data_IF_657662036334
#
_entry.id   IF_657662036334
#
_cell.length_a   1.000
_cell.length_b   1.000
_cell.length_c   1.000
_cell.angle_alpha   90.00
_cell.angle_beta   90.00
_cell.angle_gamma   90.00
#
_symmetry.space_group_name_H-M   'P 1'
#
loop_
_entity.id
_entity.type
_entity.pdbx_description
1 polymer ?
#
# COMPACT_ATOMS: atom_id res chain seq x y z
N UNK A 1 30.94 -6.52 -20.10
CA UNK A 1 30.93 -5.38 -19.62
C UNK A 1 31.66 -5.72 -18.53
N UNK A 2 32.55 -5.33 -17.38
CA UNK A 2 33.02 -5.71 -15.92
C UNK A 2 32.35 -4.53 -14.99
N UNK A 3 32.48 -4.85 -13.71
CA UNK A 3 31.72 -3.73 -12.53
C UNK A 3 32.44 -4.57 -11.35
N UNK A 4 32.85 -4.09 -10.26
CA UNK A 4 33.02 -4.43 -8.76
C UNK A 4 31.65 -3.61 -7.99
N UNK A 5 30.99 -4.41 -7.40
CA UNK A 5 29.89 -3.73 -6.32
C UNK A 5 29.98 -4.47 -5.00
N UNK A 6 29.53 -4.29 -3.74
CA UNK A 6 29.04 -4.17 -2.73
C UNK A 6 27.98 -5.44 -2.80
N UNK A 7 28.07 -6.66 -2.30
CA UNK A 7 27.16 -7.72 -2.04
C UNK A 7 25.88 -7.56 -0.88
N UNK A 8 26.23 -6.42 0.18
CA UNK A 8 24.69 -6.15 0.24
C UNK A 8 23.99 -4.79 0.10
N UNK A 9 25.14 -4.01 -0.74
CA UNK A 9 24.27 -3.32 -1.63
C UNK A 9 23.56 -3.61 -2.87
N UNK A 10 24.09 -4.54 -3.95
CA UNK A 10 23.69 -5.02 -4.62
C UNK A 10 22.21 -6.02 -4.16
N UNK A 11 22.25 -6.72 -2.81
CA UNK A 11 21.23 -7.42 -2.31
C UNK A 11 20.09 -6.16 -2.05
N UNK A 12 20.18 -5.44 -1.81
CA UNK A 12 19.34 -4.79 -0.58
C UNK A 12 18.50 -4.21 -2.07
N UNK A 13 19.50 -3.35 -3.09
CA UNK A 13 18.83 -2.74 -4.66
C UNK A 13 17.76 -3.59 -5.10
N UNK A 14 18.67 -5.16 -5.15
CA UNK A 14 17.56 -6.24 -5.69
C UNK A 14 16.40 -6.83 -5.34
N UNK A 15 16.35 -7.05 -4.01
CA UNK A 15 15.32 -6.98 -2.81
C UNK A 15 14.16 -5.95 -3.36
N UNK A 16 14.61 -4.76 -3.64
CA UNK A 16 13.73 -3.44 -3.59
C UNK A 16 13.39 -3.64 -4.99
N UNK A 17 13.74 -3.92 -5.69
CA UNK A 17 13.50 -4.00 -7.89
C UNK A 17 12.29 -5.14 -7.76
N UNK A 18 12.83 -6.10 -7.40
CA UNK A 18 12.85 -7.54 -7.49
C UNK A 18 10.85 -7.67 -6.98
N UNK A 19 10.67 -6.33 -5.81
CA UNK A 19 9.01 -6.66 -5.11
C UNK A 19 8.38 -6.79 -6.24
N UNK A 20 8.07 -5.91 -7.24
CA UNK A 20 7.21 -5.91 -8.54
C UNK A 20 6.82 -7.00 -9.47
N UNK A 21 8.25 -8.24 -9.51
CA UNK A 21 8.11 -8.94 -10.26
C UNK A 21 6.70 -10.05 -9.89
N UNK A 22 5.78 -10.36 -10.36
CA UNK A 22 4.55 -11.46 -9.73
C UNK A 22 5.52 -12.83 -10.20
N UNK A 23 4.54 -13.57 -9.68
CA UNK A 23 4.73 -15.53 -9.78
C UNK A 23 4.52 -15.98 -11.07
N UNK A 24 3.81 -15.31 -11.79
CA UNK A 24 3.53 -15.78 -13.15
C UNK A 24 3.50 -14.38 -14.16
N UNK A 25 4.48 -14.32 -15.19
CA UNK A 25 4.36 -13.37 -15.68
C UNK A 25 4.29 -13.80 -17.26
N UNK A 26 3.67 -12.66 -17.82
CA UNK A 26 3.10 -12.76 -19.61
C UNK A 26 3.96 -12.72 -20.34
N UNK A 27 5.37 -12.23 -20.01
CA UNK A 27 6.83 -12.37 -20.61
C UNK A 27 8.10 -13.15 -20.18
N UNK A 28 8.52 -13.90 -20.35
CA UNK A 28 9.61 -14.60 -19.33
C UNK A 28 10.57 -13.63 -18.85
N UNK A 29 11.11 -12.59 -19.64
CA UNK A 29 12.10 -11.62 -19.07
C UNK A 29 11.58 -10.95 -18.07
N UNK A 30 10.40 -10.93 -18.20
CA UNK A 30 10.33 -10.05 -16.33
C UNK A 30 10.14 -10.80 -15.03
N UNK A 31 10.77 -12.60 -15.36
CA UNK A 31 10.91 -12.97 -14.39
C UNK A 31 12.50 -12.97 -14.00
N UNK A 32 13.13 -11.79 -14.65
CA UNK A 32 14.94 -10.99 -14.44
C UNK A 32 14.75 -9.84 -13.94
N UNK A 33 15.98 -9.53 -13.86
CA UNK A 33 16.07 -7.73 -13.31
C UNK A 33 17.14 -7.55 -14.33
N UNK A 34 16.95 -6.32 -15.08
CA UNK A 34 17.98 -5.59 -15.93
C UNK A 34 18.86 -5.47 -14.89
N UNK A 35 20.18 -4.98 -15.84
CA UNK A 35 21.29 -4.58 -15.44
C UNK A 35 21.91 -3.52 -16.62
N UNK A 36 22.00 -2.33 -16.12
CA UNK A 36 21.93 -1.54 -17.22
C UNK A 36 23.52 -0.61 -16.57
N UNK A 37 24.38 -0.90 -17.51
CA UNK A 37 26.02 -0.13 -16.64
C UNK A 37 25.88 0.46 -17.65
N UNK A 38 25.83 2.23 -17.12
CA UNK A 38 26.23 3.29 -17.69
C UNK A 38 27.33 4.23 -16.78
N UNK A 39 28.57 4.44 -17.28
CA UNK A 39 29.70 4.79 -16.39
C UNK A 39 30.02 4.23 -15.14
N UNK A 40 29.96 4.87 -13.74
CA UNK A 40 30.28 3.76 -13.02
C UNK A 40 28.74 3.71 -11.93
N UNK A 41 27.75 4.17 -12.52
CA UNK A 41 26.23 3.58 -12.69
C UNK A 41 25.77 2.47 -12.99
N UNK A 42 25.38 1.45 -11.87
CA UNK A 42 24.52 0.48 -12.37
C UNK A 42 23.31 0.56 -12.27
N UNK A 43 22.05 0.74 -13.15
CA UNK A 43 20.94 0.84 -12.71
C UNK A 43 20.03 -0.89 -12.81
N UNK A 44 19.36 -0.56 -11.90
CA UNK A 44 18.57 -2.16 -12.13
C UNK A 44 17.17 -1.78 -11.89
N UNK A 45 16.78 -2.88 -12.69
CA UNK A 45 14.66 -2.44 -13.54
C UNK A 45 14.07 -3.65 -13.19
N UNK A 46 13.23 -3.59 -12.33
CA UNK A 46 12.31 -4.65 -12.96
C UNK A 46 10.75 -4.41 -13.19
N UNK A 47 10.08 -4.97 -13.79
CA UNK A 47 8.83 -4.79 -14.21
C UNK A 47 7.85 -5.94 -14.01
N UNK A 48 6.49 -5.82 -14.12
CA UNK A 48 5.78 -6.55 -14.34
C UNK A 48 4.29 -6.17 -15.72
N UNK A 49 5.28 -5.35 -16.41
CA UNK A 49 4.49 -5.05 -17.42
C UNK A 49 3.39 -3.70 -17.00
N UNK A 50 2.98 -3.16 -15.82
CA UNK A 50 1.90 -2.25 -15.40
C UNK A 50 2.59 -1.46 -14.84
N UNK A 51 3.48 -2.24 -14.19
CA UNK A 51 4.52 -1.11 -12.64
C UNK A 51 6.09 -1.37 -13.17
N UNK A 52 6.59 -0.80 -12.76
CA UNK A 52 8.31 -0.89 -13.50
C UNK A 52 9.20 0.05 -11.75
N UNK A 53 9.85 -0.15 -11.62
CA UNK A 53 11.35 0.07 -10.34
C UNK A 53 12.26 -0.09 -11.31
N UNK A 54 12.81 1.25 -10.90
CA UNK A 54 14.30 1.23 -11.22
C UNK A 54 15.20 1.68 -10.17
N UNK A 55 16.30 1.14 -9.81
CA UNK A 55 17.21 1.78 -8.89
C UNK A 55 18.37 1.84 -9.04
N UNK A 56 19.18 3.00 -8.99
CA UNK A 56 21.29 2.72 -8.89
C UNK A 56 21.53 2.53 -7.96
N UNK A 57 23.09 2.14 -8.30
CA UNK A 57 24.38 1.67 -7.50
C UNK A 57 25.27 2.18 -8.58
N UNK A 58 25.87 3.19 -7.34
CA UNK A 58 27.34 3.39 -7.70
C UNK A 58 28.68 2.54 -7.66
N UNK A 59 29.54 1.89 -8.87
CA UNK A 59 29.91 0.81 -8.91
C UNK A 59 31.64 1.30 -9.14
N UNK A 60 32.56 0.35 -9.11
CA UNK A 60 34.02 0.73 -8.91
C UNK A 60 34.05 -0.79 -10.03
N UNK A 61 35.36 -0.34 -10.67
CA UNK A 61 36.36 -1.02 -11.83
C UNK A 61 35.71 -1.14 -13.00
N UNK A 62 34.84 -0.23 -13.60
CA UNK A 62 34.12 -0.67 -14.62
C UNK A 62 34.95 -0.72 -16.20
N UNK A 63 34.77 -1.57 -16.73
CA UNK A 63 35.42 -2.02 -18.17
C UNK A 63 33.92 -1.54 -18.89
N UNK A 64 33.44 -1.08 -20.10
CA UNK A 64 32.58 -1.32 -21.05
C UNK A 64 31.33 -0.76 -20.68
N UNK A 65 30.44 -0.72 -21.16
CA UNK A 65 28.74 -0.52 -20.86
C UNK A 65 27.96 -1.51 -21.64
N UNK A 66 27.23 -2.01 -21.04
CA UNK A 66 25.77 -2.55 -21.84
C UNK A 66 24.29 -3.23 -20.91
N UNK A 67 23.66 -3.83 -21.16
CA UNK A 67 22.64 -4.54 -20.62
C UNK A 67 22.43 -6.00 -20.89
N UNK A 68 22.11 -6.42 -19.86
CA UNK A 68 21.67 -7.65 -19.51
C UNK A 68 20.71 -8.28 -18.26
N UNK A 69 19.32 -8.97 -18.15
CA UNK A 69 18.17 -8.96 -17.82
C UNK A 69 18.97 -10.63 -17.08
N UNK A 70 18.76 -10.84 -16.33
CA UNK A 70 19.12 -11.49 -15.07
C UNK A 70 17.94 -12.23 -14.43
N UNK A 71 18.09 -13.82 -13.98
CA UNK A 71 17.17 -14.28 -13.24
C UNK A 71 16.98 -13.87 -11.83
N UNK A 72 15.93 -13.14 -11.36
CA UNK A 72 16.11 -12.50 -10.02
C UNK A 72 16.24 -13.54 -8.78
N UNK A 73 15.07 -14.43 -8.85
CA UNK A 73 15.02 -15.12 -8.26
C UNK A 73 16.76 -15.93 -8.22
N UNK A 74 17.69 -16.39 -8.45
CA UNK A 74 19.00 -16.76 -8.82
C UNK A 74 19.56 -16.37 -7.78
N UNK A 75 20.18 -14.91 -8.39
CA UNK A 75 20.62 -13.56 -7.72
C UNK A 75 20.28 -13.43 -6.40
N UNK A 76 18.88 -12.86 -5.86
CA UNK A 76 18.37 -13.13 -4.51
C UNK A 76 18.84 -13.92 -3.56
N UNK A 77 18.28 -15.50 -3.91
CA UNK A 77 19.05 -16.67 -3.49
C UNK A 77 20.15 -16.95 -2.89
N UNK A 78 21.21 -16.25 -4.17
CA UNK A 78 22.91 -16.34 -3.81
C UNK A 78 22.97 -15.17 -2.85
N UNK A 79 22.77 -14.31 -2.85
CA UNK A 79 22.53 -13.48 -2.18
C UNK A 79 23.12 -12.54 -1.03
N UNK A 80 22.16 -13.68 -0.93
CA UNK A 80 21.41 -13.57 1.11
C UNK A 80 22.12 -14.24 1.57
N UNK A 81 23.27 -15.08 1.25
CA UNK A 81 23.96 -16.22 1.39
C UNK A 81 25.65 -15.33 1.68
N UNK A 82 25.48 -14.67 1.16
CA UNK A 82 27.18 -13.63 1.24
C UNK A 82 26.99 -12.51 2.59
N UNK A 83 27.74 -12.95 3.39
CA UNK A 83 28.25 -12.01 3.96
C UNK A 83 29.38 -10.41 3.30
N UNK A 84 29.09 -9.42 3.79
CA UNK A 84 29.13 -7.54 3.09
C UNK A 84 30.67 -8.41 2.42
N UNK A 85 30.79 -8.03 1.17
CA UNK A 85 31.98 -8.18 0.33
C UNK A 85 32.23 -7.62 -0.90
N UNK A 86 33.33 -7.12 -1.77
CA UNK A 86 32.87 -7.03 -2.97
C UNK A 86 32.95 -7.99 -3.98
N UNK A 87 32.26 -8.01 -4.80
CA UNK A 87 31.78 -8.85 -5.99
C UNK A 87 32.40 -8.35 -7.25
N UNK A 88 33.00 -8.88 -7.94
CA UNK A 88 33.43 -8.14 -9.54
C UNK A 88 32.48 -9.58 -10.30
N UNK A 89 31.70 -8.59 -11.11
CA UNK A 89 30.91 -9.35 -12.35
C UNK A 89 31.84 -8.36 -13.67
N UNK A 90 31.72 -9.66 -14.67
CA UNK A 90 32.18 -10.23 -15.76
C UNK A 90 31.22 -10.49 -16.42
N UNK A 91 30.69 -9.57 -17.97
CA UNK A 91 29.40 -9.81 -18.92
C UNK A 91 29.79 -9.83 -20.21
N UNK A 92 29.49 -11.21 -20.78
CA UNK A 92 30.04 -10.92 -22.06
C UNK A 92 28.79 -10.52 -22.84
N UNK A 93 28.41 -9.89 -23.44
CA UNK A 93 27.75 -9.19 -24.70
C UNK A 93 27.59 -10.09 -25.51
N UNK A 94 28.15 -11.15 -26.07
CA UNK A 94 27.79 -11.81 -27.53
C UNK A 94 27.03 -12.68 -27.03
N UNK A 95 27.17 -13.14 -25.72
CA UNK A 95 26.28 -14.58 -25.12
C UNK A 95 25.82 -14.28 -24.01
N UNK A 96 25.90 -13.35 -23.02
CA UNK A 96 25.17 -12.96 -22.35
C UNK A 96 25.34 -13.67 -20.97
N UNK A 97 26.59 -14.49 -20.93
CA UNK A 97 27.51 -14.95 -19.97
C UNK A 97 28.41 -14.46 -18.82
N UNK A 98 27.61 -14.57 -17.62
CA UNK A 98 28.27 -13.76 -16.49
C UNK A 98 28.60 -15.05 -15.36
N UNK A 99 29.97 -14.27 -14.90
CA UNK A 99 30.57 -14.62 -14.33
C UNK A 99 30.48 -13.23 -13.29
N UNK A 100 30.07 -13.99 -11.57
CA UNK A 100 30.77 -12.86 -10.33
C UNK A 100 31.45 -13.60 -9.73
N UNK A 101 32.45 -13.45 -9.54
CA UNK A 101 33.45 -13.70 -8.41
C UNK A 101 33.49 -12.84 -7.04
N UNK A 102 33.49 -13.60 -5.87
CA UNK A 102 33.37 -13.28 -4.73
C UNK A 102 34.87 -13.86 -3.81
N UNK A 103 35.59 -13.22 -2.88
CA UNK A 103 36.50 -13.68 -2.13
C UNK A 103 37.19 -15.28 -2.52
N UNK A 104 36.06 -16.10 -2.10
CA UNK A 104 36.00 -17.61 -2.00
C UNK A 104 35.52 -18.54 -2.97
N UNK A 105 34.89 -18.05 -4.10
CA UNK A 105 34.07 -18.81 -5.21
C UNK A 105 33.65 -17.48 -6.72
N UNK A 106 33.62 -18.77 -7.79
CA UNK A 106 33.55 -17.75 -8.87
C UNK A 106 31.40 -18.61 -8.94
N UNK A 107 30.74 -17.72 -9.47
CA UNK A 107 29.42 -18.42 -9.66
C UNK A 107 29.21 -18.08 -11.27
N UNK A 108 28.99 -18.84 -11.91
CA UNK A 108 28.74 -18.50 -13.67
C UNK A 108 26.99 -18.94 -13.97
N UNK A 109 26.33 -17.94 -14.81
CA UNK A 109 25.50 -18.00 -15.08
C UNK A 109 24.80 -17.48 -16.38
N UNK A 110 23.94 -17.94 -16.92
CA UNK A 110 23.43 -17.32 -18.38
C UNK A 110 22.54 -15.85 -18.30
N UNK A 111 22.21 -14.76 -18.69
CA UNK A 111 21.53 -13.64 -18.95
C UNK A 111 20.59 -13.82 -19.67
N UNK A 112 20.20 -12.99 -20.67
CA UNK A 112 19.42 -12.76 -21.88
C UNK A 112 19.72 -11.53 -21.79
N UNK A 113 19.05 -10.94 -23.29
CA UNK A 113 19.77 -9.66 -24.03
C UNK A 113 18.57 -8.50 -23.11
N UNK A 114 19.45 -7.90 -22.60
CA UNK A 114 18.74 -6.64 -22.14
C UNK A 114 17.87 -5.55 -22.83
N UNK A 115 18.77 -5.41 -23.92
CA UNK A 115 17.79 -4.53 -24.78
C UNK A 115 16.48 -5.42 -25.34
N UNK A 116 15.97 -6.34 -25.08
CA UNK A 116 14.25 -6.81 -25.18
C UNK A 116 14.00 -6.36 -24.01
N UNK A 117 14.70 -6.02 -23.41
CA UNK A 117 13.19 -5.59 -21.48
C UNK A 117 12.76 -4.76 -21.59
N UNK A 118 11.21 -4.29 -21.51
CA UNK A 118 10.52 -3.36 -21.64
C UNK A 118 11.49 -2.25 -21.07
N UNK A 119 11.19 -1.05 -21.84
CA UNK A 119 11.51 0.23 -21.69
C UNK A 119 10.54 1.01 -20.03
N UNK A 120 11.07 1.60 -19.50
CA UNK A 120 10.30 2.56 -18.30
C UNK A 120 9.58 3.54 -18.79
N UNK A 121 8.32 3.55 -19.01
CA UNK A 121 7.66 4.81 -19.35
C UNK A 121 8.45 6.34 -19.13
N UNK A 122 8.67 7.08 -20.02
CA UNK A 122 9.15 8.36 -19.36
C UNK A 122 7.80 9.09 -18.95
N UNK A 123 8.01 10.41 -18.44
CA UNK A 123 7.07 11.46 -18.71
C UNK A 123 6.07 12.21 -19.18
N UNK A 124 4.71 11.76 -19.48
CA UNK A 124 3.76 12.13 -20.64
C UNK A 124 4.03 13.52 -20.90
N UNK A 125 3.81 14.36 -21.59
CA UNK A 125 3.38 15.10 -22.41
C UNK A 125 2.04 16.09 -21.12
N UNK A 126 2.64 17.39 -20.40
CA UNK A 126 0.96 17.82 -19.87
C UNK A 126 1.34 17.47 -18.30
N UNK A 127 1.78 16.63 -17.97
CA UNK A 127 2.17 15.73 -16.88
C UNK A 127 2.33 16.92 -15.62
N UNK A 128 1.68 16.80 -14.64
CA UNK A 128 1.67 17.66 -13.41
C UNK A 128 2.80 16.59 -12.51
N UNK A 129 3.16 18.00 -11.97
CA UNK A 129 4.29 17.46 -10.58
C UNK A 129 4.23 17.94 -9.34
N UNK A 130 4.43 17.49 -8.19
CA UNK A 130 4.00 17.79 -6.80
C UNK A 130 4.73 17.02 -5.95
N UNK A 131 4.97 17.76 -5.18
CA UNK A 131 6.70 16.78 -3.80
C UNK A 131 5.30 16.59 -2.68
N UNK A 132 5.44 15.54 -2.16
CA UNK A 132 4.76 15.13 -1.00
C UNK A 132 6.10 14.31 -0.03
N UNK A 133 6.14 14.86 0.97
CA UNK A 133 6.87 14.37 2.21
C UNK A 133 6.68 12.81 2.60
N UNK A 134 8.16 12.01 1.85
CA UNK A 134 7.76 10.46 2.22
C UNK A 134 6.72 10.26 3.31
N UNK A 135 6.91 10.27 4.50
CA UNK A 135 6.47 10.18 5.21
C UNK A 135 5.23 10.06 5.63
N UNK A 136 4.43 11.35 4.84
CA UNK A 136 3.01 11.84 4.69
C UNK A 136 2.36 10.86 3.24
N UNK A 137 2.67 10.25 2.53
CA UNK A 137 2.47 9.84 1.23
C UNK A 137 2.68 8.27 1.97
N UNK A 138 3.62 7.65 2.84
CA UNK A 138 3.65 6.37 3.04
C UNK A 138 2.12 6.33 4.32
N UNK A 139 2.09 7.34 5.29
CA UNK A 139 1.20 7.12 6.12
C UNK A 139 -0.38 7.12 5.54
N UNK A 140 -0.55 8.30 4.62
CA UNK A 140 -1.69 8.14 3.53
C UNK A 140 -2.34 7.15 2.60
N UNK A 141 -1.01 6.50 2.59
CA UNK A 141 -1.24 4.76 1.38
C UNK A 141 -1.26 3.45 2.69
N UNK A 142 -0.74 3.78 3.80
CA UNK A 142 -1.17 2.85 5.34
C UNK A 142 -2.28 2.55 5.52
N UNK A 143 -2.99 3.95 6.00
CA UNK A 143 -4.09 4.20 6.19
C UNK A 143 -5.30 4.26 5.61
N UNK A 144 -5.09 3.95 3.90
CA UNK A 144 -6.10 3.67 3.36
C UNK A 144 -6.01 2.40 2.39
N UNK A 145 -5.04 1.76 2.21
CA UNK A 145 -4.99 0.89 0.57
C UNK A 145 -5.47 -0.63 1.24
N UNK A 146 -5.76 -0.81 2.66
CA UNK A 146 -6.73 -1.83 3.26
C UNK A 146 -8.26 -2.39 2.82
N UNK A 147 -8.31 -0.80 2.43
CA UNK A 147 -9.74 -0.20 1.87
C UNK A 147 -10.40 -0.37 0.47
N UNK A 148 -8.88 -0.82 -0.22
CA UNK A 148 -9.30 -1.09 -1.91
C UNK A 148 -9.89 -1.85 -1.90
N UNK A 149 -10.64 -1.86 -3.09
CA UNK A 149 -11.60 -3.16 -3.04
C UNK A 149 -10.87 -4.21 -3.99
N UNK A 150 -11.58 -5.26 -4.49
CA UNK A 150 -10.86 -6.33 -5.25
C UNK A 150 -11.89 -6.71 -6.10
N UNK A 151 -12.21 -5.83 -7.00
CA UNK A 151 -13.36 -6.33 -7.90
C UNK A 151 -13.52 -5.78 -8.96
N UNK A 152 -13.26 -6.88 -10.27
CA UNK A 152 -13.05 -6.78 -11.61
C UNK A 152 -14.12 -6.02 -12.30
N UNK A 153 -15.72 -5.61 -11.54
CA UNK A 153 -16.60 -5.29 -12.18
C UNK A 153 -16.48 -3.20 -11.79
N UNK A 154 -15.52 -3.09 -10.64
CA UNK A 154 -15.95 -1.80 -9.97
C UNK A 154 -14.25 -1.42 -10.50
N UNK A 155 -13.23 -1.28 -11.11
CA UNK A 155 -11.84 -1.24 -11.27
C UNK A 155 -11.37 0.10 -10.74
N UNK A 156 -11.99 0.84 -10.60
CA UNK A 156 -12.04 2.22 -10.00
C UNK A 156 -11.62 2.01 -8.39
N UNK A 157 -12.31 1.23 -7.81
CA UNK A 157 -12.26 0.78 -6.25
C UNK A 157 -10.54 0.11 -6.21
N UNK A 158 -10.25 -0.54 -6.95
CA UNK A 158 -8.90 -1.37 -6.55
C UNK A 158 -7.56 -0.89 -6.13
N UNK A 159 -8.06 0.62 -6.48
CA UNK A 159 -6.87 1.79 -5.80
C UNK A 159 -7.15 2.76 -4.89
N UNK A 160 -6.40 3.70 -4.39
CA UNK A 160 -6.26 4.80 -4.01
C UNK A 160 -6.60 5.76 -4.78
N UNK A 161 -7.40 6.91 -4.63
CA UNK A 161 -8.40 7.89 -4.84
C UNK A 161 -7.36 9.00 -4.76
N UNK A 162 -6.01 9.69 -5.33
CA UNK A 162 -5.65 10.56 -5.03
C UNK A 162 -6.68 12.10 -5.42
N UNK A 163 -6.98 13.02 -3.99
CA UNK A 163 -8.08 14.01 -4.06
C UNK A 163 -6.95 15.12 -4.50
N UNK A 164 -6.32 15.69 -5.19
CA UNK A 164 -5.35 16.91 -5.01
C UNK A 164 -5.80 18.12 -5.47
N UNK A 165 -6.06 19.01 -3.96
CA UNK A 165 -6.91 20.70 -3.92
C UNK A 165 -4.76 21.49 -4.00
N UNK A 166 -4.95 22.72 -4.28
CA UNK A 166 -4.01 23.65 -4.34
C UNK A 166 -3.56 23.58 -2.46
N UNK A 167 -4.16 23.33 -1.66
CA UNK A 167 -3.99 23.74 -0.72
C UNK A 167 -3.79 22.13 0.95
N UNK A 168 -4.39 21.32 -0.08
CA UNK A 168 -4.38 20.07 0.36
C UNK A 168 -3.93 18.94 -0.52
N UNK A 169 -3.68 17.67 0.24
CA UNK A 169 -4.06 16.16 -0.69
C UNK A 169 -5.03 15.19 -0.20
N UNK A 170 -5.60 14.58 -0.17
CA UNK A 170 -6.97 13.96 0.34
C UNK A 170 -6.67 12.43 -0.31
N UNK A 171 -6.65 11.19 0.13
CA UNK A 171 -6.46 10.01 -0.51
C UNK A 171 -7.61 8.81 0.34
N UNK A 172 -8.09 8.68 -1.33
CA UNK A 172 -9.85 7.51 -0.63
C UNK A 172 -9.53 6.60 -1.46
N UNK A 173 -9.83 5.60 -0.80
CA UNK A 173 -10.51 4.14 -0.88
C UNK A 173 -11.66 3.67 -0.31
N UNK A 174 -12.09 2.89 -0.94
CA UNK A 174 -13.41 2.47 -0.29
C UNK A 174 -13.68 0.92 -0.56
N UNK A 175 -14.61 -0.50 -0.74
CA UNK A 175 -14.80 -1.61 -1.40
C UNK A 175 -16.40 -1.02 -1.37
N UNK A 176 -17.01 0.01 -1.21
CA UNK A 176 -18.28 0.22 -1.01
C UNK A 176 -19.34 -0.63 -0.02
N UNK A 177 -18.55 -1.03 1.18
CA UNK A 177 -18.93 -1.38 2.34
C UNK A 177 -18.61 -0.76 3.77
N UNK A 178 -16.63 -0.19 3.06
CA UNK A 178 -16.63 0.92 3.96
C UNK A 178 -15.45 2.10 2.99
N UNK A 179 -14.91 3.11 3.50
CA UNK A 179 -14.22 3.70 3.38
C UNK A 179 -13.68 4.29 4.20
N UNK A 180 -12.19 4.64 3.70
CA UNK A 180 -11.10 5.74 4.35
C UNK A 180 -10.77 6.74 3.36
N UNK A 181 -10.95 8.04 4.22
CA UNK A 181 -10.54 9.43 4.03
C UNK A 181 -9.12 9.92 5.13
N UNK A 182 -8.29 9.83 4.48
CA UNK A 182 -7.24 10.68 4.46
C UNK A 182 -6.60 12.00 4.06
N UNK A 183 -6.94 12.92 4.74
CA UNK A 183 -6.20 14.20 3.95
C UNK A 183 -5.50 14.79 5.03
N UNK A 184 -4.77 15.90 3.87
CA UNK A 184 -3.18 16.19 4.99
C UNK A 184 -3.41 17.56 4.83
N UNK A 185 -3.13 18.59 5.34
CA UNK A 185 -3.19 19.97 4.88
C UNK A 185 -2.04 20.51 5.12
N UNK A 186 -0.87 19.95 5.41
CA UNK A 186 0.22 20.34 5.73
C UNK A 186 1.17 20.72 4.53
N UNK A 187 0.30 19.91 3.22
CA UNK A 187 0.95 20.13 1.74
C UNK A 187 0.79 20.57 0.89
N UNK A 188 1.61 21.73 -0.04
CA UNK A 188 0.82 22.84 -0.93
C UNK A 188 1.39 22.13 -1.83
N UNK A 189 0.12 21.50 -2.97
CA UNK A 189 0.04 20.88 -4.17
C UNK A 189 0.14 22.23 -5.52
N UNK A 190 -0.03 23.16 -4.68
CA UNK A 190 -0.39 24.49 -6.08
C UNK A 190 -1.22 24.34 -6.71
N UNK A 191 -1.79 23.45 -7.30
CA UNK A 191 -3.61 22.81 -8.71
C UNK A 191 -4.09 21.64 -8.09
N UNK A 192 -5.18 21.95 -8.62
CA UNK A 192 -6.14 20.44 -8.30
C UNK A 192 -5.85 19.86 -9.37
N UNK A 193 -5.88 18.66 -9.20
CA UNK A 193 -5.99 17.06 -9.71
C UNK A 193 -6.26 16.01 -9.02
N UNK A 194 -6.25 15.10 -9.87
CA UNK A 194 -6.54 13.53 -9.24
C UNK A 194 -6.03 12.71 -10.32
N UNK A 195 -5.75 11.33 -9.85
CA UNK A 195 -5.57 10.07 -9.88
C UNK A 195 -5.78 8.75 -9.14
N UNK A 196 -5.78 7.77 -9.64
CA UNK A 196 -6.35 6.47 -9.56
C UNK A 196 -4.70 5.36 -9.23
N UNK A 197 -4.22 5.60 -8.14
CA UNK A 197 -3.05 4.65 -8.13
C UNK A 197 -3.30 3.07 -7.19
N UNK A 198 -3.24 2.39 -8.58
CA UNK A 198 -3.88 0.80 -8.24
C UNK A 198 -3.01 0.03 -7.00
N UNK A 199 -3.38 -1.18 -6.57
CA UNK A 199 -3.25 -1.52 -4.79
C UNK A 199 -1.51 -1.86 -4.59
N UNK A 200 -1.38 -2.43 -6.37
CA UNK A 200 -0.28 -2.87 -6.17
C UNK A 200 0.89 -2.31 -5.84
N UNK A 201 1.20 -1.20 -7.11
CA UNK A 201 2.31 -0.13 -7.19
C UNK A 201 1.97 0.82 -5.62
N UNK A 202 0.93 1.14 -4.80
CA UNK A 202 0.92 1.54 -3.44
C UNK A 202 1.02 0.64 -2.26
N UNK A 203 1.20 -0.66 -2.40
CA UNK A 203 1.55 -1.71 -1.47
C UNK A 203 3.34 -1.29 -1.70
N UNK A 204 4.02 -1.70 -2.90
CA UNK A 204 4.69 -1.32 -3.18
C UNK A 204 6.14 0.07 -2.78
N UNK A 205 5.31 1.17 -2.68
CA UNK A 205 5.48 2.27 -2.34
C UNK A 205 5.73 2.57 -0.79
N UNK A 206 4.23 2.14 -0.02
CA UNK A 206 4.48 1.96 1.87
C UNK A 206 5.42 1.04 2.17
N UNK A 207 6.17 0.05 1.39
CA UNK A 207 6.91 -0.33 2.21
C UNK A 207 8.57 -0.02 1.72
N UNK A 208 9.04 0.58 0.79
CA UNK A 208 9.82 1.22 0.10
C UNK A 208 9.98 2.65 0.84
N UNK A 209 9.24 3.57 0.56
CA UNK A 209 9.16 4.62 1.71
C UNK A 209 9.53 4.72 3.36
N UNK A 210 9.25 3.54 3.59
CA UNK A 210 9.27 3.05 5.28
C UNK A 210 10.89 3.42 5.73
N UNK A 211 11.75 4.01 4.86
CA UNK A 211 13.10 4.26 5.43
C UNK A 211 14.03 5.53 4.76
N UNK A 212 12.66 6.30 3.88
CA UNK A 212 12.79 7.48 3.25
C UNK A 212 12.80 8.68 4.15
N UNK A 213 13.41 9.41 4.22
CA UNK A 213 12.89 10.97 4.97
C UNK A 213 12.80 11.91 4.17
N UNK A 214 12.89 11.63 2.74
CA UNK A 214 13.42 13.21 2.19
C UNK A 214 11.68 12.81 1.22
N UNK A 215 11.46 14.31 0.71
CA UNK A 215 9.92 14.51 -0.57
C UNK A 215 10.18 13.27 -1.82
N UNK A 216 9.23 12.65 -1.81
CA UNK A 216 8.49 11.94 -2.90
C UNK A 216 8.39 13.22 -4.20
N UNK A 217 9.07 12.92 -5.20
CA UNK A 217 8.81 13.92 -6.68
C UNK A 217 7.53 12.92 -6.98
N UNK A 218 6.12 13.19 -7.27
CA UNK A 218 5.16 12.44 -7.86
C UNK A 218 4.79 13.42 -9.03
N UNK A 219 4.92 12.39 -10.43
CA UNK A 219 4.75 13.27 -11.42
C UNK A 219 3.86 12.18 -12.28
N UNK A 220 2.48 12.87 -12.26
CA UNK A 220 1.00 12.40 -13.04
C UNK A 220 0.56 12.72 -14.10
N UNK A 221 0.54 11.56 -15.49
CA UNK A 221 -0.25 12.38 -16.65
C UNK A 221 -1.58 11.73 -16.79
N UNK A 222 -2.29 11.32 -17.81
CA UNK A 222 -3.30 10.79 -18.10
C UNK A 222 -3.12 9.23 -18.13
N UNK A 223 -2.10 8.57 -18.28
CA UNK A 223 -2.19 7.18 -17.77
C UNK A 223 -1.30 6.53 -16.93
N UNK A 224 0.19 7.36 -16.74
CA UNK A 224 1.22 6.78 -15.54
C UNK A 224 1.30 7.96 -14.68
N UNK A 225 1.81 7.24 -13.31
CA UNK A 225 2.02 7.80 -11.91
C UNK A 225 3.84 7.35 -11.80
N UNK A 226 4.54 8.39 -11.30
CA UNK A 226 5.85 8.21 -11.26
C UNK A 226 6.16 8.74 -10.20
N UNK A 227 6.82 8.13 -9.30
CA UNK A 227 7.45 8.26 -7.70
C UNK A 227 9.10 8.09 -7.86
N UNK A 228 9.44 9.60 -7.88
CA UNK A 228 11.02 9.43 -7.26
C UNK A 228 11.20 10.03 -6.15
N UNK A 229 12.13 9.42 -5.45
CA UNK A 229 13.18 9.11 -4.18
C UNK A 229 14.33 8.82 -3.95
N UNK A 230 14.95 9.39 -3.24
CA UNK A 230 16.92 8.88 -3.36
C UNK A 230 16.94 8.02 -4.72
N UNK A 231 17.37 7.34 -4.94
CA UNK A 231 18.04 6.61 -5.81
C UNK A 231 16.88 5.68 -6.91
N UNK A 232 15.78 6.10 -6.28
CA UNK A 232 14.98 5.03 -6.89
C UNK A 232 13.59 5.54 -7.29
N UNK A 233 12.77 4.56 -8.88
CA UNK A 233 12.12 5.70 -8.98
C UNK A 233 10.74 4.62 -9.37
N UNK A 234 9.46 4.67 -9.58
CA UNK A 234 8.53 3.76 -9.61
C UNK A 234 7.79 4.34 -10.92
N UNK A 235 7.34 3.63 -11.72
CA UNK A 235 6.63 4.40 -12.80
C UNK A 235 5.25 2.90 -12.89
N UNK A 236 3.93 3.28 -12.89
CA UNK A 236 3.30 2.62 -12.63
C UNK A 236 1.68 3.47 -13.89
N UNK A 237 0.99 1.96 -14.13
CA UNK A 237 0.10 2.63 -15.23
C UNK A 237 -1.43 2.85 -14.01
N UNK A 238 -1.81 3.76 -14.49
CA UNK A 238 -3.46 4.56 -13.18
C UNK A 238 -4.48 3.63 -13.69
N UNK A 239 -5.48 3.62 -12.78
CA UNK A 239 -7.05 2.90 -13.38
C UNK A 239 -7.61 4.25 -13.96
N UNK A 240 -7.70 3.78 -15.02
CA UNK A 240 -8.41 5.04 -15.80
C UNK A 240 -9.75 4.80 -15.00
N UNK A 241 -10.94 6.00 -15.14
CA UNK A 241 -12.17 6.14 -14.61
C UNK A 241 -11.92 7.15 -13.91
N UNK A 242 -13.77 7.36 -13.57
CA UNK A 242 -13.97 8.47 -12.48
C UNK A 242 -14.39 7.46 -11.05
N UNK A 243 -13.64 8.47 -10.31
CA UNK A 243 -13.75 7.56 -8.83
C UNK A 243 -15.11 8.18 -8.63
N UNK A 244 -16.00 7.34 -7.49
CA UNK A 244 -17.31 7.60 -7.00
C UNK A 244 -17.31 9.11 -6.17
N UNK A 245 -18.32 9.86 -6.18
CA UNK A 245 -18.23 11.26 -5.10
C UNK A 245 -18.75 10.53 -3.84
N UNK A 246 -17.36 10.38 -3.43
CA UNK A 246 -16.71 9.99 -1.77
C UNK A 246 -17.63 10.56 -0.85
N UNK A 247 -17.79 11.96 -1.08
CA UNK A 247 -18.36 12.88 -0.47
C UNK A 247 -19.87 12.94 0.27
N UNK A 248 -20.61 12.15 -1.04
CA UNK A 248 -21.46 12.45 -0.54
C UNK A 248 -22.06 11.16 0.12
N UNK A 249 -21.46 10.05 0.21
CA UNK A 249 -21.49 8.80 1.03
C UNK A 249 -21.68 9.10 2.66
N UNK A 250 -20.54 10.47 3.22
CA UNK A 250 -20.57 10.60 4.43
C UNK A 250 -21.74 11.15 5.29
N UNK A 251 -22.09 10.34 6.03
CA UNK A 251 -23.24 11.18 6.87
C UNK A 251 -22.94 12.54 7.70
N UNK A 252 -23.73 13.37 7.83
CA UNK A 252 -23.98 14.30 8.41
C UNK A 252 -24.30 14.44 9.31
N UNK A 253 -25.62 13.71 10.11
CA UNK A 253 -25.99 13.86 10.70
C UNK A 253 -26.11 12.92 11.99
N UNK A 254 -24.81 11.93 12.38
CA UNK A 254 -24.63 11.05 13.62
C UNK A 254 -24.00 11.47 14.77
N UNK A 255 -25.14 11.93 15.49
CA UNK A 255 -25.60 12.53 16.61
C UNK A 255 -24.80 11.84 17.90
N UNK A 256 -25.27 10.38 17.86
CA UNK A 256 -24.62 9.47 19.05
C UNK A 256 -23.21 9.09 18.90
N UNK A 257 -22.47 9.88 19.76
CA UNK A 257 -21.44 9.43 19.60
C UNK A 257 -20.56 8.96 21.31
N UNK A 258 -19.81 7.84 20.41
CA UNK A 258 -19.57 6.78 21.76
C UNK A 258 -17.87 7.03 21.35
N UNK A 259 -17.35 7.42 22.57
CA UNK A 259 -15.70 7.14 22.96
C UNK A 259 -15.18 6.03 23.64
N UNK A 260 -14.43 4.95 22.44
CA UNK A 260 -14.06 4.29 24.06
C UNK A 260 -12.49 3.62 23.76
N UNK A 261 -11.74 2.75 24.36
CA UNK A 261 -10.43 2.38 24.60
C UNK A 261 -10.18 1.56 23.32
N UNK A 262 -9.66 1.89 22.60
CA UNK A 262 -9.25 1.04 20.80
C UNK A 262 -9.10 0.02 21.06
N UNK A 263 -8.34 -0.23 21.83
CA UNK A 263 -7.28 -1.61 22.57
C UNK A 263 -8.47 -2.53 23.22
N UNK A 264 -9.23 -2.34 23.69
CA UNK A 264 -9.88 -2.64 24.24
C UNK A 264 -11.59 -2.95 23.83
N UNK A 265 -11.81 -2.31 22.63
CA UNK A 265 -12.92 -2.52 21.72
C UNK A 265 -12.19 -3.66 20.83
N UNK A 266 -11.03 -3.14 20.15
CA UNK A 266 -10.38 -4.54 19.04
C UNK A 266 -10.83 -5.87 19.70
N UNK A 267 -9.77 -5.82 20.47
CA UNK A 267 -9.86 -7.19 21.45
C UNK A 267 -10.94 -7.86 21.94
N UNK A 268 -11.94 -6.82 22.40
CA UNK A 268 -13.18 -7.71 22.53
C UNK A 268 -14.04 -8.27 21.13
N UNK A 269 -13.87 -7.40 19.90
CA UNK A 269 -14.79 -7.54 18.73
C UNK A 269 -13.94 -8.70 18.25
N UNK A 270 -12.00 -8.86 18.74
CA UNK A 270 -11.82 -10.18 17.87
C UNK A 270 -12.44 -11.23 18.73
N UNK A 271 -12.49 -11.25 19.81
CA UNK A 271 -12.78 -12.52 20.47
C UNK A 271 -14.16 -12.97 20.16
N UNK A 272 -15.29 -12.16 20.03
CA UNK A 272 -16.26 -12.11 19.71
C UNK A 272 -16.83 -13.23 18.76
N UNK A 273 -16.16 -12.31 17.47
CA UNK A 273 -15.91 -12.67 16.20
C UNK A 273 -15.39 -14.12 16.21
N UNK A 274 -14.58 -14.39 16.73
CA UNK A 274 -14.58 -16.37 16.74
C UNK A 274 -15.70 -17.10 17.01
N UNK A 275 -17.03 -16.32 17.64
CA UNK A 275 -18.20 -17.34 17.78
C UNK A 275 -19.24 -16.62 16.59
N UNK A 276 -18.84 -15.89 15.53
CA UNK A 276 -20.31 -15.43 14.20
C UNK A 276 -20.13 -16.57 13.67
N UNK A 277 -21.17 -16.21 12.81
CA UNK A 277 -21.35 -16.91 11.73
C UNK A 277 -20.20 -16.95 10.35
N UNK A 278 -19.83 -18.05 9.83
CA UNK A 278 -18.75 -17.64 9.07
C UNK A 278 -18.74 -16.79 7.91
N UNK A 279 -20.68 -16.81 7.05
CA UNK A 279 -20.73 -16.45 6.25
C UNK A 279 -20.89 -15.03 6.36
N UNK A 280 -22.04 -14.52 7.62
CA UNK A 280 -21.99 -13.34 7.64
C UNK A 280 -20.61 -12.71 8.35
N UNK A 281 -19.67 -13.06 9.56
CA UNK A 281 -18.86 -12.49 9.83
C UNK A 281 -19.61 -11.16 11.00
N UNK A 282 -20.96 -11.33 11.52
CA UNK A 282 -21.91 -10.56 11.96
C UNK A 282 -21.27 -10.24 13.91
N UNK A 283 -20.87 -8.76 14.19
CA UNK A 283 -20.80 -8.37 15.34
C UNK A 283 -22.23 -7.65 15.78
N UNK A 284 -22.80 -7.37 16.54
CA UNK A 284 -24.24 -6.67 17.31
C UNK A 284 -23.43 -6.09 18.49
N UNK A 285 -23.00 -4.86 18.40
CA UNK A 285 -22.72 -3.82 19.14
C UNK A 285 -24.06 -3.11 19.53
N UNK A 286 -24.50 -3.30 20.88
CA UNK A 286 -25.75 -2.96 21.52
C UNK A 286 -24.98 -1.63 22.53
N UNK A 287 -25.41 -0.32 22.02
CA UNK A 287 -25.24 0.66 23.07
C UNK A 287 -26.35 1.24 24.26
N UNK A 288 -25.88 1.28 25.67
CA UNK A 288 -25.98 1.96 26.75
C UNK A 288 -25.23 2.39 27.11
N UNK A 289 -25.64 3.35 28.24
CA UNK A 289 -25.46 4.77 29.06
C UNK A 289 -23.86 3.78 29.67
N UNK A 290 -23.05 4.56 29.09
CA UNK A 290 -21.71 4.00 29.65
C UNK A 290 -21.25 2.94 29.03
N UNK A 291 -21.24 1.76 28.18
CA UNK A 291 -21.31 0.60 27.98
C UNK A 291 -21.41 0.68 26.46
N UNK A 292 -20.67 -0.82 25.81
CA UNK A 292 -20.97 -1.07 24.79
C UNK A 292 -21.34 -2.71 24.93
N UNK A 293 -22.28 -3.42 24.77
CA UNK A 293 -21.88 -5.00 25.06
C UNK A 293 -22.25 -5.49 23.36
N UNK A 294 -20.67 -6.19 23.30
CA UNK A 294 -20.93 -7.00 22.02
C UNK A 294 -21.05 -8.50 21.91
N UNK A 295 -21.46 -8.75 20.61
CA UNK A 295 -22.27 -9.91 20.96
C UNK A 295 -22.05 -10.74 19.45
N UNK A 296 -22.23 -12.18 19.28
CA UNK A 296 -22.31 -12.94 18.40
C UNK A 296 -22.98 -14.05 18.40
N UNK A 297 -23.12 -14.88 17.45
CA UNK A 297 -23.69 -15.61 17.17
C UNK A 297 -23.89 -16.76 16.10
N UNK A 298 -23.74 -17.92 15.83
CA UNK A 298 -23.89 -19.03 15.05
C UNK A 298 -24.65 -20.40 15.33
N UNK A 299 -26.18 -20.21 14.47
CA UNK A 299 -27.21 -21.19 15.09
C UNK A 299 -27.28 -22.08 14.70
N UNK A 300 -26.25 -22.53 13.57
CA UNK A 300 -25.82 -23.70 12.73
C UNK A 300 -24.82 -24.61 13.76
N UNK A 301 -24.31 -23.97 14.21
CA UNK A 301 -23.01 -24.57 15.25
C UNK A 301 -23.70 -24.06 17.07
N UNK A 302 -24.75 -23.36 16.95
CA UNK A 302 -25.11 -23.23 18.11
C UNK A 302 -24.16 -22.82 18.77
N UNK A 303 -23.31 -22.05 18.59
CA UNK A 303 -22.22 -21.35 19.02
C UNK A 303 -22.28 -19.47 19.70
N UNK A 304 -22.33 -18.96 21.02
CA UNK A 304 -22.50 -17.44 20.77
C UNK A 304 -21.64 -17.19 21.92
N UNK A 305 -21.20 -16.13 22.03
CA UNK A 305 -20.46 -14.90 22.68
C UNK A 305 -20.96 -13.59 23.07
N UNK A 306 -20.53 -13.10 23.76
CA UNK A 306 -21.04 -11.76 24.43
C UNK A 306 -20.11 -11.23 25.24
N UNK A 307 -19.58 -9.69 25.19
CA UNK A 307 -18.57 -9.02 26.17
C UNK A 307 -19.28 -7.97 26.15
N UNK A 308 -18.98 -7.45 27.17
CA UNK A 308 -19.25 -5.58 27.57
C UNK A 308 -17.95 -5.35 28.26
N UNK A 309 -18.11 -3.87 27.27
CA UNK A 309 -16.88 -3.06 27.74
C UNK A 309 -17.36 -1.70 28.21
N UNK A 310 -16.41 -0.83 28.58
CA UNK A 310 -16.91 0.43 29.32
C UNK A 310 -16.56 1.45 28.29
N UNK A 311 -17.38 2.46 28.18
CA UNK A 311 -17.48 3.83 26.95
C UNK A 311 -17.49 4.60 27.57
N UNK A 312 -17.74 6.17 26.83
CA UNK A 312 -18.48 7.04 27.22
C UNK A 312 -19.27 7.27 26.02
N UNK A 313 -20.88 7.01 26.93
CA UNK A 313 -22.03 6.89 25.75
C UNK A 313 -23.17 7.66 26.51
N UNK A 314 -23.54 8.31 26.04
CA UNK A 314 -24.99 9.19 26.77
C UNK A 314 -25.89 9.17 26.18
N UNK A 315 -26.20 8.45 24.52
CA UNK A 315 -27.12 9.02 23.75
C UNK A 315 -28.15 7.92 24.14
N UNK A 316 -29.42 7.89 23.38
CA UNK A 316 -30.36 6.59 23.35
C UNK A 316 -29.88 5.48 23.26
N UNK A 317 -30.14 4.52 24.13
CA UNK A 317 -29.72 2.88 23.61
C UNK A 317 -30.29 2.11 22.48
N UNK A 318 -29.10 1.73 21.57
CA UNK A 318 -29.01 1.04 20.23
C UNK A 318 -28.31 0.16 19.90
N UNK A 319 -28.74 -0.14 19.20
CA UNK A 319 -27.75 -1.98 18.48
C UNK A 319 -27.87 -1.77 17.24
N UNK A 320 -26.49 -1.67 16.62
CA UNK A 320 -26.43 -1.99 15.44
C UNK A 320 -25.68 -2.85 15.45
N UNK A 321 -25.40 -3.43 13.51
CA UNK A 321 -24.39 -4.89 13.58
C UNK A 321 -23.53 -4.00 12.43
N UNK A 322 -22.06 -4.80 12.68
CA UNK A 322 -21.15 -4.87 11.46
C UNK A 322 -19.92 -6.07 11.36
N UNK A 323 -20.11 -5.98 9.74
CA UNK A 323 -19.12 -7.29 9.53
C UNK A 323 -17.76 -7.06 10.50
N UNK A 324 -17.63 -8.03 11.06
CA UNK A 324 -16.54 -8.20 12.09
C UNK A 324 -15.11 -7.88 11.87
N UNK A 325 -14.41 -8.25 10.48
CA UNK A 325 -13.08 -7.90 9.80
C UNK A 325 -13.64 -6.42 9.38
N UNK A 326 -14.27 -6.01 8.89
CA UNK A 326 -14.06 -4.73 8.53
C UNK A 326 -13.82 -3.86 9.73
N UNK A 327 -15.15 -3.80 10.76
CA UNK A 327 -14.88 -2.97 12.00
C UNK A 327 -13.43 -3.61 12.56
N UNK A 328 -12.87 -4.52 12.48
CA UNK A 328 -11.19 -4.42 13.65
C UNK A 328 -10.35 -3.83 12.48
N UNK A 329 -10.49 -4.01 11.17
CA UNK A 329 -9.47 -3.63 10.51
C UNK A 329 -9.32 -2.22 10.25
N UNK A 330 -10.77 -1.45 10.48
CA UNK A 330 -10.64 0.04 10.62
C UNK A 330 -9.98 0.43 12.14
N UNK A 331 -10.32 -0.13 13.20
CA UNK A 331 -9.92 0.14 14.43
C UNK A 331 -8.43 -0.40 14.12
N UNK A 332 -8.25 -0.97 13.75
CA UNK A 332 -6.78 -1.48 13.60
C UNK A 332 -5.78 -0.36 13.37
N UNK A 333 -6.20 0.33 11.92
CA UNK A 333 -5.65 1.38 11.25
C UNK A 333 -5.78 3.00 11.72
N UNK A 334 -6.27 2.79 13.04
CA UNK A 334 -6.47 4.24 13.88
C UNK A 334 -5.24 3.91 14.94
N UNK A 335 -4.35 5.23 15.15
CA UNK A 335 -2.98 5.23 15.97
C UNK A 335 -3.42 6.07 17.56
N UNK A 336 -4.67 6.92 17.40
CA UNK A 336 -4.99 7.25 18.96
C UNK A 336 -5.73 6.21 19.55
N UNK A 337 -5.26 6.60 21.06
CA UNK A 337 -5.48 5.59 22.20
C UNK A 337 -7.05 5.34 22.23
N UNK A 338 -7.79 6.21 22.33
CA UNK A 338 -9.10 6.53 22.03
C UNK A 338 -9.86 6.08 20.57
N UNK A 339 -11.47 5.91 19.99
CA UNK A 339 -11.87 5.95 19.13
C UNK A 339 -13.12 6.40 19.25
N UNK A 340 -13.88 7.31 18.76
CA UNK A 340 -14.83 7.82 18.53
C UNK A 340 -15.84 7.29 17.63
N UNK A 341 -16.77 6.55 17.73
CA UNK A 341 -17.91 5.65 16.97
C UNK A 341 -19.16 6.74 16.77
N UNK A 342 -19.66 7.41 15.62
CA UNK A 342 -20.34 8.29 15.05
C UNK A 342 -21.40 7.72 14.57
N UNK A 343 -23.06 7.44 15.23
CA UNK A 343 -23.61 6.70 14.46
C UNK A 343 -24.88 7.58 14.50
N UNK A 344 -25.90 7.23 13.81
CA UNK A 344 -27.39 7.77 13.82
C UNK A 344 -28.34 6.91 13.74
N UNK A 345 -28.38 5.98 13.10
CA UNK A 345 -29.78 4.59 13.88
C UNK A 345 -28.67 3.17 12.59
N UNK A 346 -28.93 2.26 13.25
CA UNK A 346 -29.32 0.93 12.85
C UNK A 346 -28.88 1.07 11.36
N UNK A 347 -29.19 1.54 10.51
CA UNK A 347 -29.75 1.67 8.77
C UNK A 347 -28.30 2.68 8.21
N UNK A 348 -28.23 3.55 9.24
CA UNK A 348 -27.01 4.17 8.33
C UNK A 348 -25.93 3.86 8.79
N UNK A 349 -24.79 4.31 7.40
CA UNK A 349 -23.48 4.19 8.05
C UNK A 349 -23.12 5.15 8.98
N UNK A 350 -22.12 3.94 9.98
CA UNK A 350 -21.09 4.50 10.94
C UNK A 350 -20.31 5.41 10.76
N UNK A 351 -19.45 6.37 11.68
CA UNK A 351 -18.20 6.93 11.13
C UNK A 351 -17.44 6.50 12.50
N UNK A 352 -16.11 6.06 11.83
CA UNK A 352 -15.02 5.43 13.03
C UNK A 352 -14.01 6.64 12.68
N UNK A 353 -13.44 7.35 13.63
CA UNK A 353 -12.63 8.22 13.97
C UNK A 353 -11.53 7.95 14.78
N UNK A 354 -10.26 8.59 14.47
CA UNK A 354 -9.35 8.63 16.07
C UNK A 354 -10.02 9.96 16.75
N UNK A 355 -9.63 9.43 18.27
CA UNK A 355 -9.90 11.11 18.91
C UNK A 355 -9.47 12.24 19.06
N UNK A 356 -8.26 12.07 18.67
CA UNK A 356 -7.24 12.85 18.20
C UNK A 356 -6.53 12.71 16.72
N UNK A 357 -6.43 13.63 15.86
CA UNK A 357 -5.79 13.63 14.57
C UNK A 357 -4.38 13.63 15.05
N UNK A 358 -3.16 13.18 14.19
CA UNK A 358 -2.07 13.65 14.58
C UNK A 358 -1.96 15.15 13.49
N UNK A 359 -0.78 15.99 13.58
CA UNK A 359 -0.90 17.49 12.76
C UNK A 359 -1.15 17.56 11.80
N UNK A 360 -2.31 18.49 11.02
CA UNK A 360 -1.98 18.63 9.67
C UNK A 360 -2.93 17.06 9.13
N UNK A 361 -3.18 16.37 9.79
CA UNK A 361 -4.38 15.10 9.20
C UNK A 361 -5.28 15.33 9.94
N UNK A 362 -6.48 14.62 8.83
CA UNK A 362 -7.85 14.75 9.50
C UNK A 362 -8.27 13.20 8.52
N UNK A 363 -8.35 12.17 9.56
CA UNK A 363 -8.87 10.69 9.15
C UNK A 363 -10.20 10.30 9.33
N UNK A 364 -10.97 10.08 8.20
CA UNK A 364 -12.13 9.70 8.09
C UNK A 364 -12.55 8.65 7.78
N UNK A 365 -12.76 7.65 8.53
CA UNK A 365 -13.51 5.93 8.37
C UNK A 365 -15.02 5.78 8.29
N UNK A 366 -15.61 5.26 7.25
CA UNK A 366 -17.30 5.06 7.37
C UNK A 366 -17.08 3.36 7.74
N UNK A 367 -18.24 3.25 7.76
CA UNK A 367 -18.69 1.51 7.61
C UNK A 367 -20.12 1.45 7.52
N UNK A 368 -20.54 0.81 6.57
CA UNK A 368 -21.90 0.79 6.11
C UNK A 368 -22.47 -0.74 7.33
N UNK A 369 -23.51 -0.15 8.18
CA UNK A 369 -23.76 -1.71 9.23
C UNK A 369 -24.90 -2.66 8.01
N UNK A 370 -24.76 -3.91 9.02
CA UNK A 370 -25.79 -4.65 8.16
C UNK A 370 -26.86 -5.00 9.02
N UNK A 371 -27.43 -5.55 8.93
CA UNK A 371 -29.61 -5.49 9.12
C UNK A 371 -29.49 -6.69 10.59
N UNK A 372 -29.62 -6.30 11.28
CA UNK A 372 -29.83 -7.36 12.79
C UNK A 372 -31.20 -7.89 12.41
N UNK A 373 -31.07 -9.62 12.35
CA UNK A 373 -32.35 -10.00 12.76
C UNK A 373 -32.67 -10.36 13.76
N UNK A 374 -33.74 -9.76 14.63
CA UNK A 374 -33.56 -9.50 15.90
C UNK A 374 -34.69 -11.02 15.68
#
# INVERSE_FOLDING_TARGET
>A
MKFNVSSSKLFSQLQAVSRVINSKNALPILDDVLFDLVGNELKLTASDGETTIRTSIEVDGVEGSGKVASAAKLLLETLKEFSEQPLAFTIDENNFAVSMVSQNGTYSFVGVNGNEYPEMPGAEAGAQTLALPANVLQAAIEKTIFCTADDDLRPVMNGIFFDIAEDKVTMVATDAHRLVRYTNTGVQAGAAANFILPKKPAGLLKNLLAKEDENVKVTFGAKNARFEFGSTVIVCRQIEGRFPNYNAVIPQGNQNVVIADRQTLINACKRVAVFANNGTAQLRLALSENSIKISAQDIDFSTSAEETISCNYGGTPMAIGFKAPFLIDLLGSIVSDEVQLKLADPTRAGLILPAENAENEDVLMLLMPMLLND
#
